data_IF_885326356659
#
_entry.id   IF_885326356659
#
_cell.length_a   1.000
_cell.length_b   1.000
_cell.length_c   1.000
_cell.angle_alpha   90.00
_cell.angle_beta   90.00
_cell.angle_gamma   90.00
#
_symmetry.space_group_name_H-M   'P 1'
#
loop_
_entity.id
_entity.type
_entity.pdbx_description
1 polymer ?
#
# COMPACT_ATOMS: atom_id res chain seq x y z
N UNK A 1 -37.67 -22.40 25.36
CA UNK A 1 -37.17 -21.32 24.72
C UNK A 1 -36.47 -21.59 23.34
N UNK A 2 -37.13 -21.03 21.89
CA UNK A 2 -36.58 -21.42 20.39
C UNK A 2 -35.28 -21.09 20.60
N UNK A 3 -33.99 -21.56 20.59
CA UNK A 3 -32.90 -21.41 20.26
C UNK A 3 -33.05 -19.85 18.92
N UNK A 4 -32.33 -18.40 19.14
CA UNK A 4 -32.42 -17.85 18.44
C UNK A 4 -31.40 -18.25 17.04
N UNK A 5 -31.97 -17.82 15.73
CA UNK A 5 -31.43 -18.60 14.93
C UNK A 5 -29.95 -17.23 14.28
N UNK A 6 -28.86 -17.68 15.07
CA UNK A 6 -27.77 -16.70 14.86
C UNK A 6 -27.23 -16.39 13.51
N UNK A 7 -27.61 -17.21 12.00
CA UNK A 7 -27.66 -16.69 10.79
C UNK A 7 -28.44 -16.97 9.89
N UNK A 8 -28.38 -17.42 8.79
CA UNK A 8 -29.72 -17.63 7.78
C UNK A 8 -28.67 -18.98 7.24
N UNK A 9 -27.56 -19.47 7.92
CA UNK A 9 -26.77 -20.28 7.26
C UNK A 9 -27.14 -21.83 8.49
N UNK A 10 -27.12 -23.01 7.68
CA UNK A 10 -27.28 -24.32 8.85
C UNK A 10 -26.38 -24.11 9.87
N UNK A 11 -26.92 -24.41 11.38
CA UNK A 11 -25.69 -24.58 12.55
C UNK A 11 -24.82 -25.60 12.36
N UNK A 12 -23.62 -25.55 13.06
CA UNK A 12 -22.94 -26.73 13.52
C UNK A 12 -23.60 -27.70 14.31
N UNK A 13 -23.83 -29.19 13.49
CA UNK A 13 -24.78 -30.10 14.54
C UNK A 13 -23.65 -30.45 15.58
N UNK A 14 -22.32 -30.33 15.95
CA UNK A 14 -21.73 -31.12 17.15
C UNK A 14 -20.47 -30.49 16.76
N UNK A 15 -19.50 -31.04 17.77
CA UNK A 15 -17.99 -31.04 17.38
C UNK A 15 -17.51 -32.72 17.45
N UNK A 16 -16.21 -32.62 16.10
CA UNK A 16 -16.39 -34.09 15.89
C UNK A 16 -15.33 -34.65 17.30
N UNK A 17 -15.11 -35.56 17.51
CA UNK A 17 -14.55 -36.41 18.34
C UNK A 17 -13.78 -37.95 17.74
N UNK A 18 -14.02 -38.28 16.88
CA UNK A 18 -12.84 -39.18 16.20
C UNK A 18 -11.52 -38.41 15.91
N UNK A 19 -10.66 -39.47 16.59
CA UNK A 19 -9.26 -39.18 15.79
C UNK A 19 -8.46 -39.02 17.10
N UNK A 20 -6.85 -39.11 16.79
CA UNK A 20 -6.13 -38.10 18.30
C UNK A 20 -5.96 -37.23 18.12
N UNK A 21 -6.16 -36.94 19.51
CA UNK A 21 -6.09 -35.33 20.22
C UNK A 21 -4.78 -34.67 19.67
N UNK A 22 -4.51 -33.23 19.48
CA UNK A 22 -3.32 -32.93 18.99
C UNK A 22 -3.52 -31.47 19.56
N UNK A 23 -1.96 -30.89 19.74
CA UNK A 23 -2.71 -29.30 20.02
C UNK A 23 -1.59 -28.64 18.74
N UNK A 24 -2.12 -27.37 18.69
CA UNK A 24 -1.37 -26.98 17.37
C UNK A 24 -1.48 -25.38 18.12
N UNK A 25 -0.81 -24.78 17.20
CA UNK A 25 -0.96 -22.92 17.44
C UNK A 25 -1.39 -22.41 16.13
N UNK A 26 -2.02 -21.37 15.89
CA UNK A 26 -2.72 -21.03 14.97
C UNK A 26 -2.58 -19.47 14.95
N UNK A 27 -2.58 -19.24 13.85
CA UNK A 27 -2.21 -17.62 13.35
C UNK A 27 -3.14 -16.57 13.64
N UNK A 28 -4.00 -17.20 15.01
CA UNK A 28 -4.80 -15.98 15.58
C UNK A 28 -4.37 -15.56 17.27
N UNK A 29 -4.17 -14.76 17.01
CA UNK A 29 -4.49 -13.76 18.43
C UNK A 29 -5.58 -13.69 18.87
N UNK A 30 -6.05 -13.40 20.44
CA UNK A 30 -6.96 -13.46 21.24
C UNK A 30 -7.38 -11.83 21.26
N UNK A 31 -8.39 -11.70 20.77
CA UNK A 31 -8.50 -9.96 21.46
C UNK A 31 -9.38 -10.05 22.83
N UNK A 32 -8.24 -9.97 23.62
CA UNK A 32 -8.77 -10.37 25.45
C UNK A 32 -9.79 -9.32 26.19
N UNK A 33 -9.54 -8.09 25.43
CA UNK A 33 -10.50 -7.01 25.85
C UNK A 33 -10.88 -6.57 24.89
N UNK A 34 -12.34 -6.28 24.63
CA UNK A 34 -13.51 -5.29 23.38
C UNK A 34 -14.12 -4.37 24.47
N UNK A 35 -13.77 -3.27 24.31
CA UNK A 35 -14.67 -2.23 25.36
C UNK A 35 -16.24 -2.68 24.79
N UNK A 36 -16.81 -1.64 25.66
CA UNK A 36 -18.56 -1.38 25.65
C UNK A 36 -18.79 0.04 24.61
N UNK A 37 -17.79 0.62 24.80
CA UNK A 37 -18.31 1.77 23.60
C UNK A 37 -19.03 1.80 23.06
N UNK A 38 -19.35 2.65 22.56
CA UNK A 38 -20.54 2.87 21.03
C UNK A 38 -18.86 3.44 20.09
N UNK A 39 -19.29 2.95 18.60
CA UNK A 39 -18.51 3.42 17.70
C UNK A 39 -19.06 4.12 16.79
N UNK A 40 -18.66 5.53 16.28
CA UNK A 40 -19.27 6.70 15.48
C UNK A 40 -18.45 6.05 13.95
N UNK A 41 -20.08 5.46 13.08
CA UNK A 41 -19.39 5.50 11.48
C UNK A 41 -19.69 6.49 10.70
N UNK A 42 -19.02 7.16 9.75
CA UNK A 42 -18.22 8.54 9.23
C UNK A 42 -18.98 7.93 7.73
N UNK A 43 -19.63 8.34 6.85
CA UNK A 43 -18.88 8.59 5.50
C UNK A 43 -17.91 9.79 5.20
N UNK A 44 -17.37 9.29 4.26
CA UNK A 44 -16.28 10.31 3.42
C UNK A 44 -16.31 10.41 2.60
N UNK A 45 -16.57 11.83 1.58
CA UNK A 45 -16.20 11.60 0.56
C UNK A 45 -15.13 13.05 0.09
N UNK A 46 -14.06 12.63 -0.30
CA UNK A 46 -12.99 13.48 -1.19
C UNK A 46 -12.96 14.03 -2.77
N UNK A 47 -13.47 15.02 -2.66
CA UNK A 47 -12.98 15.67 -4.00
C UNK A 47 -11.79 16.63 -4.37
N UNK A 48 -11.25 16.52 -5.58
CA UNK A 48 -11.43 15.73 -6.84
C UNK A 48 -10.81 14.37 -6.27
N UNK A 49 -11.78 13.25 -7.07
CA UNK A 49 -11.33 11.75 -6.76
C UNK A 49 -10.02 11.58 -7.33
N UNK A 50 -9.09 10.60 -6.18
CA UNK A 50 -7.89 10.42 -6.18
C UNK A 50 -7.52 9.06 -6.16
N UNK A 51 -6.75 8.27 -6.04
CA UNK A 51 -6.17 6.97 -5.66
C UNK A 51 -6.19 6.72 -4.33
N UNK A 52 -6.55 5.78 -3.39
CA UNK A 52 -7.14 5.27 -1.91
C UNK A 52 -5.89 5.75 -0.94
N UNK A 53 -4.71 5.46 -1.33
CA UNK A 53 -3.10 5.95 -1.22
C UNK A 53 -3.53 7.70 -0.78
N UNK A 54 -3.73 8.39 -1.84
CA UNK A 54 -3.79 9.67 -0.98
C UNK A 54 -4.95 9.86 -0.27
N UNK A 55 -5.70 9.33 -0.79
CA UNK A 55 -7.10 9.98 0.47
C UNK A 55 -6.33 9.36 1.54
N UNK A 56 -5.60 8.92 1.78
CA UNK A 56 -5.23 8.69 3.43
C UNK A 56 -4.66 9.72 3.77
N UNK A 57 -3.30 10.30 2.67
CA UNK A 57 -2.67 11.41 3.19
C UNK A 57 -3.85 12.84 3.30
N UNK A 58 -4.95 12.83 2.58
CA UNK A 58 -5.81 13.65 2.75
C UNK A 58 -6.16 13.70 4.06
N UNK A 59 -6.94 12.74 4.18
CA UNK A 59 -7.56 12.06 5.53
C UNK A 59 -6.37 12.38 6.74
N UNK A 60 -5.75 12.29 6.68
CA UNK A 60 -4.71 12.43 7.80
C UNK A 60 -4.70 14.65 8.01
N UNK A 61 -3.91 14.88 7.18
CA UNK A 61 -4.05 16.15 6.81
C UNK A 61 -5.54 17.03 7.33
N UNK A 62 -6.60 16.71 7.57
CA UNK A 62 -7.47 17.42 7.72
C UNK A 62 -7.97 16.86 8.84
N UNK A 63 -7.16 15.67 9.62
CA UNK A 63 -7.04 15.58 11.21
C UNK A 63 -6.28 16.47 11.79
N UNK A 64 -4.89 16.42 11.45
CA UNK A 64 -3.68 17.01 11.79
C UNK A 64 -4.53 18.59 11.94
N UNK A 65 -5.67 19.27 10.93
CA UNK A 65 -6.16 20.45 10.42
C UNK A 65 -6.81 21.09 11.89
N UNK A 66 -7.95 19.88 12.19
CA UNK A 66 -9.67 20.01 12.59
C UNK A 66 -9.88 19.60 14.17
N UNK A 67 -8.69 18.61 14.39
CA UNK A 67 -9.03 17.82 15.63
C UNK A 67 -8.93 19.04 16.56
N UNK A 68 -8.21 19.58 17.11
CA UNK A 68 -7.95 20.75 17.86
C UNK A 68 -9.54 21.58 18.23
N UNK A 69 -10.22 21.37 16.72
CA UNK A 69 -11.27 22.75 16.79
C UNK A 69 -12.77 22.48 16.48
N UNK A 70 -12.73 21.80 15.23
CA UNK A 70 -13.86 21.02 14.89
C UNK A 70 -13.90 19.93 15.05
N UNK A 71 -13.35 18.81 15.72
CA UNK A 71 -13.52 17.71 15.87
C UNK A 71 -13.37 16.51 17.54
N UNK A 72 -13.98 17.52 18.60
CA UNK A 72 -13.54 17.28 20.17
C UNK A 72 -12.13 16.14 20.26
N UNK A 73 -11.01 16.85 19.42
CA UNK A 73 -9.96 16.32 19.65
C UNK A 73 -9.86 14.62 19.24
N UNK A 74 -10.97 14.36 18.77
CA UNK A 74 -11.24 12.57 18.04
C UNK A 74 -9.87 12.71 17.36
N UNK A 75 -9.35 11.08 17.26
CA UNK A 75 -8.73 10.07 16.66
C UNK A 75 -9.54 9.00 15.34
N UNK A 76 -10.06 9.38 14.51
CA UNK A 76 -10.90 8.73 13.85
C UNK A 76 -10.00 7.78 12.84
N UNK A 77 -10.42 6.42 12.73
CA UNK A 77 -9.73 5.72 11.77
C UNK A 77 -10.05 5.73 10.38
N UNK A 78 -9.48 5.53 9.53
CA UNK A 78 -9.78 5.72 7.97
C UNK A 78 -10.02 4.96 6.98
N UNK A 79 -10.89 4.12 6.75
CA UNK A 79 -10.41 2.61 5.20
C UNK A 79 -9.20 3.63 4.02
N UNK A 80 -9.17 4.72 4.18
CA UNK A 80 -8.58 5.07 2.42
C UNK A 80 -9.90 4.89 1.14
N UNK A 81 -10.82 5.16 1.99
CA UNK A 81 -11.91 5.16 0.54
C UNK A 81 -13.12 5.64 0.93
N UNK A 82 -14.31 5.31 1.98
CA UNK A 82 -15.87 6.29 1.95
C UNK A 82 -16.22 6.09 3.60
N UNK A 83 -14.81 5.22 4.55
CA UNK A 83 -15.41 5.14 5.40
C UNK A 83 -15.30 4.96 6.90
N UNK A 84 -15.00 5.92 7.53
CA UNK A 84 -14.56 6.37 8.59
C UNK A 84 -15.55 5.81 9.96
N UNK A 85 -13.98 5.76 11.41
CA UNK A 85 -15.28 5.49 12.41
C UNK A 85 -14.21 5.64 13.64
N UNK A 86 -14.97 6.45 14.69
CA UNK A 86 -14.30 7.28 15.96
C UNK A 86 -14.71 6.41 17.09
N UNK A 87 -14.64 6.30 18.47
CA UNK A 87 -14.94 6.52 19.36
C UNK A 87 -15.11 7.61 20.07
N UNK A 88 -14.42 8.52 19.70
CA UNK A 88 -15.19 10.12 20.18
C UNK A 88 -16.04 10.95 18.85
N UNK A 89 -17.34 11.15 19.49
CA UNK A 89 -18.16 11.75 18.35
C UNK A 89 -17.49 12.93 17.99
N UNK A 90 -17.40 13.14 16.37
CA UNK A 90 -16.84 14.85 15.91
C UNK A 90 -17.27 15.69 16.33
N UNK A 91 -18.79 15.43 16.72
CA UNK A 91 -20.00 16.68 16.81
C UNK A 91 -20.39 17.66 15.74
N UNK A 92 -20.52 16.50 14.44
CA UNK A 92 -21.21 16.74 13.51
C UNK A 92 -21.98 15.81 12.39
N UNK A 93 -23.15 16.56 12.25
CA UNK A 93 -24.14 15.69 11.59
C UNK A 93 -23.45 15.10 9.81
N UNK A 94 -23.11 16.44 9.56
CA UNK A 94 -22.75 16.33 8.16
C UNK A 94 -21.76 17.79 7.94
N UNK A 95 -20.71 18.01 7.64
CA UNK A 95 -19.75 18.83 7.24
C UNK A 95 -18.72 19.10 6.31
N UNK A 96 -18.62 19.64 5.39
CA UNK A 96 -17.40 20.22 4.67
C UNK A 96 -16.52 21.05 4.43
N UNK A 97 -15.24 20.21 4.63
CA UNK A 97 -13.84 21.09 4.96
C UNK A 97 -12.88 21.13 4.07
N UNK A 98 -12.34 22.51 4.11
CA UNK A 98 -11.34 22.48 2.52
C UNK A 98 -9.73 22.00 3.54
N UNK A 99 -9.51 20.81 2.92
CA UNK A 99 -7.45 20.46 3.44
C UNK A 99 -6.98 21.26 2.34
N UNK A 100 -5.99 21.79 2.74
CA UNK A 100 -4.75 22.71 2.35
C UNK A 100 -4.50 21.79 1.80
N UNK A 101 -3.75 22.52 0.57
CA UNK A 101 -2.59 21.42 -0.23
C UNK A 101 -2.27 22.44 -1.87
N UNK A 102 -1.32 21.17 -2.40
CA UNK A 102 -1.76 21.87 -4.12
C UNK A 102 -1.64 20.60 -4.58
N UNK A 103 -2.79 20.30 -5.28
CA UNK A 103 -3.65 20.67 -5.28
C UNK A 103 -4.96 20.86 -4.07
N UNK A 104 -5.91 21.92 -3.93
CA UNK A 104 -6.39 21.99 -2.61
C UNK A 104 -7.18 20.88 -2.54
N UNK A 105 -7.78 20.56 -1.34
CA UNK A 105 -8.75 19.17 -1.30
C UNK A 105 -10.13 19.57 -0.81
N UNK A 106 -11.24 19.26 -1.17
CA UNK A 106 -12.45 19.46 -0.41
C UNK A 106 -12.99 18.04 0.43
N UNK A 107 -13.03 17.73 1.43
CA UNK A 107 -13.37 16.30 2.43
C UNK A 107 -14.71 16.96 3.29
N UNK A 108 -16.04 15.79 2.93
CA UNK A 108 -17.38 15.98 2.78
C UNK A 108 -17.04 14.84 4.19
N UNK A 109 -17.53 15.18 5.83
CA UNK A 109 -17.79 14.17 6.13
C UNK A 109 -19.28 14.21 7.07
N UNK A 110 -20.04 12.72 7.21
CA UNK A 110 -21.32 13.03 7.57
C UNK A 110 -21.49 11.48 8.74
N UNK A 111 -21.96 12.01 9.29
CA UNK A 111 -22.48 10.46 10.44
C UNK A 111 -23.14 9.68 9.83
N UNK A 112 -23.26 8.19 10.13
CA UNK A 112 -23.88 7.53 9.35
C UNK A 112 -24.74 6.73 10.13
N UNK A 113 -24.33 6.13 11.42
CA UNK A 113 -24.49 5.67 12.54
C UNK A 113 -24.21 5.73 14.17
N UNK A 114 -24.46 5.40 14.88
CA UNK A 114 -23.91 5.21 15.87
C UNK A 114 -23.88 3.63 16.47
N UNK A 115 -22.55 2.85 16.08
CA UNK A 115 -22.41 0.88 16.32
C UNK A 115 -21.91 0.65 17.94
N UNK A 116 -23.18 0.28 18.17
CA UNK A 116 -23.40 -0.58 19.78
C UNK A 116 -22.72 -1.68 19.49
N UNK A 117 -21.72 -1.62 20.16
CA UNK A 117 -20.61 -2.83 20.40
C UNK A 117 -21.26 -4.15 21.15
N UNK A 118 -22.00 -3.97 22.21
CA UNK A 118 -22.88 -4.24 23.02
C UNK A 118 -23.78 -5.94 22.31
N UNK A 119 -24.21 -5.25 20.85
CA UNK A 119 -24.41 -6.45 20.34
C UNK A 119 -23.53 -7.23 19.30
N UNK A 120 -22.12 -6.65 19.13
CA UNK A 120 -20.81 -7.45 19.10
C UNK A 120 -20.95 -8.75 20.05
N UNK A 121 -20.94 -8.07 20.88
CA UNK A 121 -20.38 -9.11 22.35
C UNK A 121 -22.08 -10.55 22.29
N UNK A 122 -23.16 -9.87 22.37
CA UNK A 122 -24.71 -10.56 22.41
C UNK A 122 -24.24 -11.44 20.68
N UNK A 123 -23.60 -11.07 19.71
CA UNK A 123 -23.37 -12.43 18.66
C UNK A 123 -22.33 -13.52 19.32
N UNK A 124 -21.53 -12.81 19.75
CA UNK A 124 -20.22 -13.75 19.56
C UNK A 124 -20.59 -14.55 20.53
N UNK A 125 -21.29 -14.70 21.63
CA UNK A 125 -22.01 -15.10 22.99
C UNK A 125 -22.98 -16.02 22.47
N UNK A 126 -22.98 -16.15 21.26
CA UNK A 126 -24.46 -17.09 20.68
C UNK A 126 -25.74 -16.57 21.12
N UNK A 127 -26.04 -15.30 21.86
CA UNK A 127 -27.15 -14.29 22.64
C UNK A 127 -27.84 -13.82 21.65
N UNK A 128 -27.55 -13.07 20.05
CA UNK A 128 -28.41 -12.81 19.35
C UNK A 128 -27.36 -13.02 18.13
N UNK A 129 -29.07 -12.61 16.78
CA UNK A 129 -28.00 -12.99 15.53
C UNK A 129 -27.41 -11.98 14.82
N UNK A 130 -26.93 -12.67 13.85
CA UNK A 130 -25.99 -11.55 12.84
C UNK A 130 -26.48 -10.59 12.25
N UNK A 131 -26.98 -9.10 12.96
CA UNK A 131 -27.17 -8.03 12.01
C UNK A 131 -26.45 -7.14 11.19
N UNK A 132 -26.89 -6.12 10.77
CA UNK A 132 -26.21 -5.02 9.89
C UNK A 132 -25.13 -4.53 11.48
N UNK A 133 -25.67 -4.23 12.60
CA UNK A 133 -24.75 -3.46 13.21
C UNK A 133 -23.72 -4.40 13.38
N UNK A 134 -23.86 -5.97 13.69
CA UNK A 134 -22.85 -6.63 14.07
C UNK A 134 -21.82 -6.92 12.80
N UNK A 135 -21.95 -6.67 11.48
CA UNK A 135 -20.97 -6.30 10.79
C UNK A 135 -20.52 -5.22 10.37
N UNK A 136 -21.45 -4.60 10.60
CA UNK A 136 -20.39 -2.71 10.92
C UNK A 136 -19.14 -2.98 11.90
N UNK A 137 -19.86 -3.48 13.50
CA UNK A 137 -18.59 -3.72 14.14
C UNK A 137 -17.53 -3.95 14.16
N UNK A 138 -17.47 -5.43 13.30
CA UNK A 138 -16.37 -5.91 12.96
C UNK A 138 -15.72 -5.30 12.22
N UNK A 139 -16.46 -4.34 11.28
CA UNK A 139 -15.69 -3.68 10.07
C UNK A 139 -14.78 -2.59 10.93
N UNK A 140 -15.76 -2.01 11.63
CA UNK A 140 -14.64 -0.69 12.54
C UNK A 140 -13.13 -1.75 13.09
N UNK A 141 -13.38 -2.60 13.75
CA UNK A 141 -12.45 -3.47 14.03
C UNK A 141 -11.16 -3.59 13.18
N UNK A 142 -11.85 -3.66 11.94
CA UNK A 142 -10.80 -4.57 11.13
C UNK A 142 -9.88 -2.98 10.41
N UNK A 143 -10.66 -1.86 10.25
CA UNK A 143 -10.37 -0.46 9.47
C UNK A 143 -9.86 -0.14 10.63
N UNK A 144 -10.16 -0.11 11.71
CA UNK A 144 -8.76 0.29 13.50
C UNK A 144 -7.46 -0.45 13.26
N UNK A 145 -7.92 -1.94 13.41
CA UNK A 145 -6.35 -2.50 13.17
C UNK A 145 -5.33 -2.31 11.53
N UNK A 146 -6.41 -1.88 10.65
CA UNK A 146 -5.61 -1.72 9.38
C UNK A 146 -5.32 -0.38 9.16
N UNK A 147 -5.38 0.93 9.92
CA UNK A 147 -5.72 2.12 9.49
C UNK A 147 -3.77 2.58 9.76
N UNK A 148 -3.61 2.38 10.54
CA UNK A 148 -1.83 2.61 11.07
C UNK A 148 -1.02 2.23 9.64
N UNK A 149 -1.33 0.79 9.54
CA UNK A 149 -0.31 0.01 8.49
C UNK A 149 -0.50 0.78 7.30
N UNK A 150 -1.92 0.92 6.64
CA UNK A 150 -2.11 1.59 5.54
C UNK A 150 -1.70 3.26 5.32
N UNK A 151 -1.44 3.58 6.83
CA UNK A 151 -0.74 5.41 6.87
C UNK A 151 1.00 4.74 6.42
N UNK A 152 1.60 4.20 7.19
CA UNK A 152 3.26 3.57 7.17
C UNK A 152 3.86 2.59 6.16
N UNK A 153 2.84 1.53 5.19
CA UNK A 153 2.88 0.93 4.53
C UNK A 153 2.12 0.52 3.44
N UNK A 154 3.20 -0.07 2.53
CA UNK A 154 2.68 -0.24 1.20
C UNK A 154 1.13 -1.21 0.82
N UNK A 155 0.03 -0.27 0.95
CA UNK A 155 -1.31 -1.61 1.23
C UNK A 155 -1.31 -2.24 -0.81
N UNK A 156 -1.61 -3.43 -0.65
CA UNK A 156 -1.83 -4.32 -1.74
C UNK A 156 -2.85 -5.14 -1.40
N UNK A 157 -4.39 -4.88 -1.67
CA UNK A 157 -5.18 -5.54 -1.67
C UNK A 157 -5.72 -5.83 -0.25
N UNK A 158 -5.36 -6.42 0.80
CA UNK A 158 -5.61 -6.80 1.77
C UNK A 158 -4.33 -6.78 3.01
N UNK A 159 -2.96 -6.98 1.93
CA UNK A 159 -1.73 -7.11 2.81
C UNK A 159 -1.17 -5.68 2.83
N UNK A 160 -0.34 -5.86 3.69
CA UNK A 160 0.58 -4.38 4.08
C UNK A 160 2.25 -5.03 3.56
N UNK A 161 2.82 -4.33 2.79
CA UNK A 161 4.15 -4.54 1.90
C UNK A 161 5.39 -3.51 2.68
N UNK A 162 6.75 -4.04 2.81
CA UNK A 162 7.35 -3.47 3.55
C UNK A 162 9.41 -3.92 2.56
N UNK A 163 9.63 -2.96 2.32
CA UNK A 163 10.83 -2.95 2.27
C UNK A 163 12.16 -3.71 2.98
N UNK A 164 11.31 -3.96 4.18
CA UNK A 164 12.72 -4.42 5.25
C UNK A 164 13.06 -5.55 4.55
N UNK A 165 13.94 -6.30 4.47
CA UNK A 165 14.35 -7.70 4.18
C UNK A 165 14.19 -8.00 2.89
N UNK A 166 14.03 -7.12 1.95
CA UNK A 166 13.77 -7.45 0.28
C UNK A 166 14.48 -8.50 -0.16
N UNK A 167 14.09 -9.53 -0.87
CA UNK A 167 14.88 -10.20 -1.73
C UNK A 167 14.99 -9.67 -3.00
N UNK A 168 16.37 -9.78 -3.92
CA UNK A 168 16.18 -9.55 -5.28
C UNK A 168 15.86 -10.71 -6.11
N UNK A 169 14.98 -10.66 -7.47
CA UNK A 169 14.68 -11.55 -8.44
C UNK A 169 15.27 -11.11 -9.71
N UNK A 170 15.63 -11.89 -10.40
CA UNK A 170 15.46 -11.99 -11.77
C UNK A 170 14.73 -10.72 -12.50
N UNK A 171 15.37 -9.81 -13.69
CA UNK A 171 14.72 -9.33 -14.64
C UNK A 171 14.35 -8.17 -13.86
N UNK A 172 15.20 -7.51 -12.68
CA UNK A 172 14.73 -6.14 -11.79
C UNK A 172 13.58 -6.34 -11.30
N UNK A 173 13.32 -7.22 -10.44
CA UNK A 173 12.15 -7.13 -9.27
C UNK A 173 12.83 -7.67 -8.34
N UNK A 174 11.72 -6.89 -6.69
CA UNK A 174 12.37 -7.47 -5.25
C UNK A 174 10.78 -8.28 -5.16
N UNK A 175 10.84 -9.18 -4.42
CA UNK A 175 10.53 -9.93 -3.24
C UNK A 175 10.08 -9.27 -2.14
N UNK A 176 9.03 -8.39 -1.91
CA UNK A 176 9.10 -8.36 -0.47
C UNK A 176 8.13 -8.73 0.55
N UNK A 177 8.34 -8.62 1.61
CA UNK A 177 7.43 -9.12 2.71
C UNK A 177 6.58 -8.10 3.12
N UNK A 178 5.64 -9.09 3.37
CA UNK A 178 4.32 -8.42 4.11
C UNK A 178 3.46 -8.90 4.92
N UNK A 179 2.24 -8.35 5.16
CA UNK A 179 1.39 -8.79 6.54
C UNK A 179 0.03 -8.63 5.89
N UNK A 180 -0.67 -9.84 6.40
CA UNK A 180 -2.41 -9.57 6.50
C UNK A 180 -2.60 -9.59 8.02
N UNK A 181 -3.81 -8.76 7.84
CA UNK A 181 -4.38 -8.72 8.93
C UNK A 181 -5.81 -8.05 8.82
N UNK A 182 -6.62 -9.64 10.05
CA UNK A 182 -8.10 -9.59 10.00
C UNK A 182 -8.91 -9.75 10.94
N UNK A 183 -9.54 -9.12 11.89
CA UNK A 183 -10.05 -9.58 13.11
C UNK A 183 -11.70 -9.94 12.64
N UNK A 184 -11.50 -11.29 13.04
CA UNK A 184 -12.36 -12.25 13.13
C UNK A 184 -13.18 -12.55 14.48
N UNK A 185 -14.94 -12.77 14.12
CA UNK A 185 -15.77 -13.37 15.00
C UNK A 185 -15.41 -14.81 15.36
N UNK A 186 -15.34 -15.59 16.32
CA UNK A 186 -15.03 -16.97 16.67
C UNK A 186 -16.15 -17.39 18.06
N UNK A 187 -16.06 -18.74 18.16
CA UNK A 187 -17.18 -19.08 19.53
C UNK A 187 -16.70 -18.20 20.72
N UNK A 188 -17.35 -17.33 20.99
CA UNK A 188 -17.12 -17.00 22.40
C UNK A 188 -15.88 -15.29 22.59
N UNK A 189 -15.66 -15.06 21.73
CA UNK A 189 -14.03 -14.06 21.46
C UNK A 189 -13.79 -13.91 20.12
N UNK A 190 -13.41 -12.65 19.80
CA UNK A 190 -12.71 -12.09 18.45
C UNK A 190 -11.24 -12.24 18.32
N UNK A 191 -10.94 -12.43 17.62
CA UNK A 191 -9.75 -13.36 17.38
C UNK A 191 -8.75 -12.10 16.05
N UNK A 192 -7.59 -11.43 16.14
CA UNK A 192 -6.79 -11.28 15.36
C UNK A 192 -6.38 -12.37 14.38
N UNK A 193 -6.34 -12.05 13.03
CA UNK A 193 -5.79 -13.32 11.73
C UNK A 193 -4.48 -12.14 11.65
N UNK A 194 -3.10 -13.03 11.84
CA UNK A 194 -2.04 -12.39 11.43
C UNK A 194 -1.31 -13.08 9.99
N UNK A 195 -1.48 -13.36 8.66
CA UNK A 195 -0.77 -14.09 8.14
C UNK A 195 0.69 -13.20 7.42
N UNK A 196 1.81 -13.96 7.18
CA UNK A 196 2.45 -13.48 5.87
C UNK A 196 2.20 -13.70 4.77
N UNK A 197 2.37 -12.74 3.61
CA UNK A 197 2.23 -12.23 2.69
C UNK A 197 3.81 -12.12 1.82
N UNK A 198 4.05 -12.25 0.46
CA UNK A 198 4.98 -11.68 -0.23
C UNK A 198 4.33 -10.99 -1.65
N UNK A 199 4.96 -10.27 -1.95
CA UNK A 199 4.64 -9.92 -3.60
C UNK A 199 5.70 -9.05 -4.17
N UNK A 200 5.68 -9.01 -5.54
CA UNK A 200 6.81 -8.54 -6.61
C UNK A 200 6.64 -6.74 -6.56
N UNK A 201 7.57 -6.16 -6.32
CA UNK A 201 8.03 -4.87 -6.96
C UNK A 201 8.75 -4.73 -8.01
N UNK A 202 9.24 -3.30 -8.44
CA UNK A 202 10.16 -3.02 -9.32
C UNK A 202 11.31 -3.07 -8.38
N UNK A 203 12.68 -3.12 -8.83
CA UNK A 203 13.49 -2.68 -8.35
C UNK A 203 14.05 -1.20 -8.41
N UNK A 204 14.47 -0.80 -7.25
CA UNK A 204 14.72 0.41 -6.79
C UNK A 204 15.86 1.23 -7.21
N UNK A 205 15.85 2.50 -7.54
CA UNK A 205 17.88 3.20 -7.86
C UNK A 205 17.60 3.13 -8.81
N UNK A 206 19.33 3.04 -9.89
CA UNK A 206 19.40 3.49 -11.32
C UNK A 206 18.73 2.82 -12.34
N UNK A 207 17.69 3.56 -13.21
CA UNK A 207 16.82 3.16 -14.30
C UNK A 207 18.34 2.20 -15.23
N UNK A 208 19.12 2.58 -15.05
CA UNK A 208 20.20 1.98 -16.12
C UNK A 208 20.50 0.81 -15.75
N UNK A 209 20.63 0.56 -14.02
CA UNK A 209 20.35 -1.11 -13.59
C UNK A 209 19.38 -2.15 -13.56
N UNK A 210 18.19 -1.02 -13.66
CA UNK A 210 16.88 -2.02 -14.13
C UNK A 210 16.78 -2.41 -15.01
N UNK A 211 17.42 -1.79 -16.22
CA UNK A 211 17.62 -1.91 -18.00
C UNK A 211 18.35 -3.03 -18.00
N UNK A 212 19.98 -3.13 -17.50
CA UNK A 212 20.77 -3.81 -17.23
C UNK A 212 19.74 -5.86 -17.25
N UNK A 213 19.55 -5.77 -15.57
CA UNK A 213 18.53 -6.76 -14.96
C UNK A 213 17.74 -7.26 -15.98
N UNK A 214 16.59 -6.22 -16.60
CA UNK A 214 15.48 -6.78 -17.91
C UNK A 214 16.24 -6.92 -19.07
N UNK A 215 17.51 -7.27 -19.71
CA UNK A 215 18.17 -7.69 -19.97
C UNK A 215 19.26 -8.66 -20.05
N UNK A 216 19.51 -9.02 -18.79
CA UNK A 216 20.05 -10.31 -17.94
C UNK A 216 21.24 -9.71 -18.31
N UNK A 217 21.73 -8.62 -18.46
CA UNK A 217 23.47 -8.19 -18.64
C UNK A 217 24.17 -8.07 -17.37
N UNK A 218 25.29 -8.53 -16.91
CA UNK A 218 26.11 -8.21 -15.29
C UNK A 218 26.20 -7.10 -15.29
N UNK A 219 26.33 -5.91 -16.13
CA UNK A 219 27.08 -4.15 -15.65
C UNK A 219 26.07 -3.16 -17.12
N UNK A 220 26.56 -2.28 -15.86
CA UNK A 220 25.92 -1.38 -17.00
C UNK A 220 26.79 -1.06 -18.47
N UNK A 221 27.83 -1.34 -18.15
CA UNK A 221 28.80 -1.16 -19.37
C UNK A 221 28.47 -1.96 -20.62
N UNK A 222 27.86 -3.30 -20.26
CA UNK A 222 27.74 -4.24 -21.31
C UNK A 222 25.99 -3.54 -22.30
N UNK A 223 25.67 -2.54 -21.51
CA UNK A 223 24.53 -2.07 -22.50
C UNK A 223 25.41 -1.41 -23.19
N UNK A 224 26.58 -0.57 -23.02
CA UNK A 224 26.93 0.44 -23.82
C UNK A 224 27.56 -0.74 -25.23
N UNK A 225 28.30 -1.38 -24.90
CA UNK A 225 29.10 -2.27 -25.55
C UNK A 225 27.75 -3.46 -26.51
N UNK A 226 26.45 -3.75 -26.28
CA UNK A 226 25.74 -4.24 -26.91
C UNK A 226 24.73 -3.50 -28.02
N UNK A 227 24.42 -2.14 -27.48
CA UNK A 227 23.86 -1.09 -27.82
C UNK A 227 23.22 -1.11 -29.23
N UNK A 228 23.75 -1.63 -30.26
CA UNK A 228 22.81 -1.83 -31.63
C UNK A 228 22.31 -3.22 -31.34
N UNK A 229 23.00 -4.22 -30.63
CA UNK A 229 21.81 -5.55 -30.83
C UNK A 229 20.64 -5.48 -29.90
N UNK A 230 20.66 -4.14 -28.98
CA UNK A 230 19.56 -4.94 -27.73
C UNK A 230 18.50 -4.34 -28.64
N UNK A 231 17.48 -5.26 -28.24
CA UNK A 231 15.74 -4.93 -28.54
C UNK A 231 15.25 -3.65 -27.50
N UNK A 232 14.90 -2.36 -27.80
CA UNK A 232 14.97 -1.33 -27.49
C UNK A 232 13.62 -1.51 -27.02
N UNK A 233 12.42 -2.16 -28.05
CA UNK A 233 11.08 -2.49 -27.50
C UNK A 233 10.78 -3.26 -26.65
N UNK A 234 11.67 -4.08 -26.18
CA UNK A 234 11.71 -5.46 -25.05
C UNK A 234 11.81 -3.99 -23.93
N UNK A 235 13.12 -3.43 -23.49
CA UNK A 235 13.08 -2.54 -22.72
C UNK A 235 11.82 -1.76 -22.27
N UNK A 236 11.48 -0.57 -23.63
CA UNK A 236 10.49 0.31 -23.05
C UNK A 236 9.41 -0.64 -22.81
N UNK A 237 8.59 -1.78 -23.12
CA UNK A 237 7.75 -2.40 -22.60
C UNK A 237 8.41 -3.00 -21.11
N UNK A 238 9.56 -3.32 -20.80
CA UNK A 238 9.36 -3.58 -19.37
C UNK A 238 9.54 -1.96 -18.45
N UNK A 239 9.92 -1.10 -18.98
CA UNK A 239 9.90 0.31 -18.29
C UNK A 239 8.60 1.09 -18.53
N UNK A 240 7.84 0.64 -19.35
CA UNK A 240 6.44 1.68 -19.37
C UNK A 240 5.65 1.98 -18.17
N UNK A 241 5.22 2.89 -18.02
CA UNK A 241 4.53 3.33 -16.62
C UNK A 241 5.21 3.48 -15.39
N UNK A 242 6.69 2.42 -15.38
CA UNK A 242 7.41 2.94 -13.89
C UNK A 242 8.18 4.30 -13.90
N UNK A 243 7.78 4.71 -12.50
CA UNK A 243 8.26 5.55 -12.27
C UNK A 243 9.42 6.14 -11.83
N UNK A 244 10.18 7.13 -12.34
CA UNK A 244 11.59 7.65 -11.90
C UNK A 244 12.05 8.88 -11.83
N UNK A 245 12.61 9.34 -10.08
CA UNK A 245 13.00 10.69 -10.08
C UNK A 245 14.20 11.13 -11.32
N UNK A 246 13.92 12.44 -11.28
CA UNK A 246 15.33 12.87 -11.91
C UNK A 246 16.43 12.95 -10.91
N UNK A 247 17.84 13.16 -11.18
CA UNK A 247 18.76 13.51 -10.08
C UNK A 247 18.79 15.09 -10.12
N UNK A 248 18.33 15.85 -10.91
CA UNK A 248 18.21 17.03 -10.82
C UNK A 248 16.90 17.97 -10.15
N UNK A 249 15.94 17.67 -10.15
CA UNK A 249 14.46 17.60 -9.33
C UNK A 249 13.55 16.56 -8.68
N UNK A 250 14.41 15.68 -8.29
CA UNK A 250 13.82 14.52 -7.27
C UNK A 250 12.14 14.68 -7.45
N UNK A 251 11.56 15.03 -8.72
CA UNK A 251 10.43 14.88 -8.78
C UNK A 251 9.91 13.62 -8.84
N UNK A 252 9.27 13.02 -8.97
CA UNK A 252 8.30 11.69 -9.70
C UNK A 252 7.53 11.86 -10.88
N UNK A 253 8.26 11.41 -12.51
CA UNK A 253 8.24 11.21 -13.30
C UNK A 253 7.08 10.09 -13.73
N UNK A 254 6.28 9.87 -14.94
CA UNK A 254 6.12 8.54 -15.33
C UNK A 254 6.47 8.32 -16.85
N UNK A 255 7.56 7.15 -17.37
CA UNK A 255 8.09 6.95 -18.37
C UNK A 255 6.64 6.53 -19.16
N UNK A 256 6.74 7.17 -20.32
CA UNK A 256 5.70 7.11 -21.54
C UNK A 256 5.99 5.94 -22.53
N UNK A 257 7.80 5.89 -22.60
CA UNK A 257 8.31 5.43 -24.00
C UNK A 257 9.99 5.63 -23.72
N UNK A 258 10.45 5.04 -25.03
CA UNK A 258 11.81 5.66 -25.06
C UNK A 258 11.75 6.57 -26.42
N UNK A 259 12.49 7.77 -26.56
CA UNK A 259 12.94 8.10 -27.89
C UNK A 259 13.30 7.18 -29.12
N UNK A 260 13.24 7.49 -30.24
CA UNK A 260 14.04 6.78 -31.41
C UNK A 260 15.27 7.41 -31.70
N UNK A 261 15.31 8.24 -30.86
CA UNK A 261 16.91 8.62 -31.18
C UNK A 261 18.02 9.15 -29.76
N UNK A 262 19.03 8.71 -30.09
CA UNK A 262 19.78 9.42 -28.82
C UNK A 262 19.86 10.74 -28.09
N UNK A 263 20.61 11.08 -26.85
CA UNK A 263 20.49 12.82 -26.14
C UNK A 263 20.92 13.67 -27.37
N UNK A 264 21.98 13.36 -28.36
CA UNK A 264 22.54 13.79 -29.12
C UNK A 264 21.71 14.47 -30.56
N UNK A 265 20.89 13.74 -30.96
CA UNK A 265 19.94 14.20 -31.82
C UNK A 265 18.62 14.05 -31.76
N UNK A 266 18.10 14.20 -30.33
CA UNK A 266 16.74 14.32 -29.72
C UNK A 266 16.63 15.79 -29.40
N UNK A 267 16.10 16.95 -30.00
CA UNK A 267 15.79 18.03 -29.75
C UNK A 267 15.19 18.25 -28.32
N UNK A 268 16.18 19.56 -27.68
CA UNK A 268 15.20 19.20 -25.98
C UNK A 268 13.77 20.38 -26.44
N UNK A 269 12.94 20.40 -25.86
CA UNK A 269 11.75 20.99 -25.75
C UNK A 269 11.30 21.31 -24.59
N UNK A 270 11.14 22.93 -24.27
CA UNK A 270 10.71 23.54 -23.01
C UNK A 270 9.52 23.59 -23.37
N UNK A 271 8.15 22.93 -22.83
CA UNK A 271 6.79 24.13 -22.91
C UNK A 271 6.84 24.65 -22.00
N UNK A 272 7.10 26.09 -21.79
CA UNK A 272 6.48 27.07 -20.80
C UNK A 272 4.98 27.13 -21.03
N UNK A 273 4.70 27.26 -19.49
CA UNK A 273 2.84 27.11 -18.47
C UNK A 273 1.99 28.20 -19.57
N UNK A 274 2.37 28.73 -20.25
CA UNK A 274 1.32 30.09 -21.11
C UNK A 274 1.60 29.88 -22.35
N UNK A 275 1.89 28.68 -23.21
CA UNK A 275 1.70 28.23 -24.53
C UNK A 275 2.14 26.91 -25.04
N UNK A 276 0.49 26.65 -25.89
CA UNK A 276 0.32 25.65 -26.38
C UNK A 276 1.02 24.99 -27.13
N UNK A 277 2.41 25.56 -28.09
CA UNK A 277 3.46 25.11 -28.75
C UNK A 277 4.57 25.50 -27.54
N UNK A 278 4.96 24.04 -27.49
CA UNK A 278 6.49 23.47 -26.95
C UNK A 278 7.70 23.98 -28.28
N UNK A 279 8.37 25.32 -27.20
CA UNK A 279 9.37 25.82 -27.87
C UNK A 279 10.81 24.85 -28.05
N UNK A 280 10.96 24.41 -29.44
CA UNK A 280 11.99 23.51 -29.44
C UNK A 280 13.11 24.64 -29.09
N UNK A 281 13.68 24.81 -28.52
CA UNK A 281 15.23 25.39 -28.06
C UNK A 281 16.08 24.42 -29.53
N UNK A 282 16.74 25.55 -30.08
CA UNK A 282 17.77 24.82 -31.47
C UNK A 282 18.98 24.27 -30.27
N UNK A 283 18.97 23.89 -29.57
CA UNK A 283 19.70 22.67 -28.78
C UNK A 283 19.34 21.01 -28.16
N UNK A 284 19.84 19.73 -28.82
CA UNK A 284 19.98 18.76 -28.35
C UNK A 284 20.19 18.63 -26.56
N UNK A 285 19.20 17.31 -26.28
CA UNK A 285 19.23 17.06 -25.11
C UNK A 285 20.49 16.98 -24.40
N UNK A 286 21.59 16.09 -24.42
CA UNK A 286 22.94 16.34 -24.48
C UNK A 286 23.26 17.02 -24.25
N UNK A 287 23.29 18.69 -25.03
CA UNK A 287 23.62 20.25 -25.02
C UNK A 287 22.64 20.78 -23.83
N UNK A 288 21.64 20.41 -23.85
CA UNK A 288 21.04 21.07 -22.18
C UNK A 288 21.80 20.73 -21.16
N UNK A 289 21.78 19.38 -20.87
CA UNK A 289 22.40 18.71 -19.98
C UNK A 289 23.93 19.10 -19.74
N UNK A 290 24.42 19.47 -20.94
CA UNK A 290 25.95 19.96 -20.67
C UNK A 290 26.39 21.69 -20.02
N UNK A 291 24.71 22.43 -20.82
CA UNK A 291 24.89 23.65 -20.23
C UNK A 291 24.53 24.38 -19.34
N UNK A 292 22.89 23.59 -18.56
CA UNK A 292 22.22 23.88 -18.11
C UNK A 292 22.82 23.20 -16.85
N UNK A 293 23.33 21.57 -16.62
CA UNK A 293 23.44 21.34 -15.27
C UNK A 293 24.70 20.79 -15.14
N UNK A 294 25.78 21.21 -15.94
CA UNK A 294 27.33 21.26 -15.96
C UNK A 294 27.78 19.53 -15.79
N UNK A 295 27.13 18.77 -16.61
CA UNK A 295 26.61 17.17 -16.80
C UNK A 295 27.00 16.68 -17.86
N UNK A 296 28.27 16.07 -18.28
CA UNK A 296 28.74 15.30 -19.40
C UNK A 296 28.03 13.64 -19.51
N UNK A 297 27.47 13.26 -20.18
CA UNK A 297 26.41 12.30 -20.46
C UNK A 297 27.86 11.37 -21.12
N UNK A 298 27.60 10.03 -19.95
CA UNK A 298 28.48 9.05 -19.90
C UNK A 298 27.68 7.85 -21.39
N UNK A 299 26.27 7.64 -21.52
CA UNK A 299 26.02 6.59 -22.25
C UNK A 299 24.72 7.67 -23.23
N UNK A 300 25.79 9.05 -24.27
CA UNK A 300 25.07 9.84 -24.89
C UNK A 300 24.68 9.04 -26.08
N UNK A 301 24.60 7.80 -26.29
CA UNK A 301 24.67 6.71 -27.63
C UNK A 301 22.87 6.16 -27.19
N UNK A 302 23.05 6.00 -25.87
CA UNK A 302 21.50 5.35 -25.65
C UNK A 302 20.11 5.92 -25.57
N UNK A 303 19.11 5.88 -26.26
CA UNK A 303 17.76 6.59 -25.69
C UNK A 303 17.45 7.32 -24.79
N UNK A 304 16.73 8.10 -24.77
CA UNK A 304 16.64 8.88 -23.94
C UNK A 304 14.93 8.16 -23.17
N UNK A 305 14.33 8.24 -21.74
CA UNK A 305 13.45 8.29 -21.24
C UNK A 305 12.35 9.51 -21.80
N UNK A 306 11.57 9.13 -22.34
CA UNK A 306 9.91 9.92 -22.81
C UNK A 306 9.47 10.28 -21.22
N UNK A 307 8.96 11.27 -20.89
CA UNK A 307 8.33 11.55 -19.69
C UNK A 307 7.05 12.16 -20.48
N UNK A 308 6.23 12.96 -19.35
CA UNK A 308 5.09 13.54 -20.14
C UNK A 308 5.09 14.19 -21.21
N UNK A 309 6.15 15.59 -21.20
CA UNK A 309 6.03 16.86 -21.91
C UNK A 309 7.85 16.55 -22.01
N UNK A 310 8.60 16.05 -21.57
CA UNK A 310 10.09 15.95 -21.80
C UNK A 310 10.70 14.94 -22.26
N UNK A 311 12.04 15.01 -22.90
CA UNK A 311 12.55 13.46 -23.07
C UNK A 311 14.12 13.76 -21.95
N UNK A 312 14.42 12.98 -21.54
CA UNK A 312 15.33 12.80 -20.37
C UNK A 312 16.80 11.70 -20.40
N UNK A 313 17.84 11.77 -20.38
CA UNK A 313 18.42 10.67 -20.54
C UNK A 313 18.40 9.47 -19.78
N UNK A 314 18.70 8.22 -19.57
CA UNK A 314 18.21 7.59 -18.96
C UNK A 314 19.04 7.29 -17.65
N UNK A 315 20.48 7.81 -17.58
CA UNK A 315 21.95 7.81 -16.59
C UNK A 315 21.13 8.72 -15.52
N UNK A 316 20.49 9.66 -15.90
CA UNK A 316 19.51 10.48 -14.75
C UNK A 316 18.37 10.28 -14.16
N UNK A 317 18.07 9.22 -14.43
CA UNK A 317 16.51 8.79 -14.23
C UNK A 317 16.97 7.82 -13.13
N UNK A 318 16.60 7.61 -11.56
CA UNK A 318 16.11 6.84 -10.69
C UNK A 318 14.65 6.27 -10.40
N UNK A 319 14.63 4.82 -10.33
CA UNK A 319 13.28 3.75 -10.51
C UNK A 319 12.89 4.50 -9.07
N UNK A 320 11.75 4.83 -8.48
CA UNK A 320 11.25 5.14 -6.74
C UNK A 320 10.95 3.83 -6.88
N UNK A 321 10.95 3.83 -5.18
CA UNK A 321 10.49 2.39 -4.60
C UNK A 321 9.13 1.93 -4.05
N UNK A 322 8.88 1.12 -4.10
CA UNK A 322 7.38 0.55 -3.27
C UNK A 322 6.58 0.53 -4.56
N UNK A 323 6.59 0.54 -5.65
CA UNK A 323 6.14 0.54 -7.03
C UNK A 323 5.90 -1.20 -7.45
N UNK A 324 4.67 -1.73 -7.35
CA UNK A 324 4.63 -3.05 -7.18
C UNK A 324 4.14 -3.48 -9.04
N UNK A 325 4.91 -4.30 -9.14
CA UNK A 325 5.20 -5.37 -9.91
C UNK A 325 3.44 -6.13 -10.92
N UNK A 326 2.95 -5.28 -11.73
CA UNK A 326 2.19 -5.67 -11.74
C UNK A 326 1.61 -7.18 -12.73
N UNK A 327 3.01 -7.47 -13.34
CA UNK A 327 3.09 -7.81 -14.88
C UNK A 327 2.85 -9.47 -14.42
N UNK A 328 2.62 -10.66 -15.04
CA UNK A 328 3.05 -11.93 -14.74
C UNK A 328 4.38 -12.26 -14.62
N UNK A 329 4.74 -12.96 -13.81
CA UNK A 329 6.50 -12.96 -13.61
C UNK A 329 6.51 -13.88 -14.59
N UNK A 330 7.81 -13.70 -15.03
CA UNK A 330 8.23 -15.25 -16.04
C UNK A 330 8.78 -16.54 -15.06
N UNK A 331 8.89 -17.74 -15.76
CA UNK A 331 9.05 -18.57 -15.02
C UNK A 331 10.47 -19.13 -13.85
N UNK A 332 11.52 -18.31 -14.31
CA UNK A 332 12.58 -18.00 -13.54
C UNK A 332 12.22 -17.04 -12.14
N UNK A 333 11.73 -16.27 -12.56
CA UNK A 333 11.25 -15.28 -11.26
C UNK A 333 10.01 -15.76 -10.62
N UNK A 334 9.01 -16.76 -11.01
CA UNK A 334 8.46 -17.61 -10.29
C UNK A 334 8.47 -18.76 -9.24
N UNK A 335 9.56 -19.49 -9.85
CA UNK A 335 10.53 -20.27 -9.31
C UNK A 335 11.26 -19.40 -7.89
N UNK A 336 12.03 -18.35 -8.25
CA UNK A 336 13.32 -17.96 -6.98
C UNK A 336 11.83 -16.86 -6.23
N UNK A 337 10.45 -16.76 -6.45
CA UNK A 337 9.37 -16.64 -5.77
C UNK A 337 8.99 -17.77 -4.93
N UNK A 338 8.98 -18.84 -5.42
CA UNK A 338 8.60 -19.70 -4.58
C UNK A 338 9.53 -20.58 -3.93
N UNK A 339 10.57 -20.59 -4.03
CA UNK A 339 11.90 -21.31 -3.12
C UNK A 339 12.22 -20.27 -2.06
N UNK A 340 11.77 -18.61 -2.09
CA UNK A 340 11.89 -17.59 -1.22
C UNK A 340 10.86 -17.96 -0.12
N UNK A 341 9.55 -17.90 -0.58
CA UNK A 341 8.37 -18.25 0.23
C UNK A 341 8.31 -20.04 0.89
N UNK A 342 9.34 -20.59 0.63
CA UNK A 342 9.17 -22.10 0.98
C UNK A 342 9.62 -21.89 2.55
N UNK A 343 8.99 -21.66 3.67
CA UNK A 343 9.76 -21.64 4.91
C UNK A 343 8.95 -22.86 5.60
N UNK A 344 9.62 -23.86 6.76
CA UNK A 344 9.08 -24.19 7.53
C UNK A 344 8.28 -23.60 8.73
N UNK A 345 7.37 -24.31 8.96
CA UNK A 345 6.24 -24.07 9.74
C UNK A 345 6.60 -22.90 10.99
N UNK A 346 7.50 -23.72 11.79
CA UNK A 346 7.77 -23.20 13.01
C UNK A 346 8.79 -21.63 12.86
N UNK A 347 9.36 -21.31 11.30
CA UNK A 347 9.78 -20.36 11.26
C UNK A 347 8.99 -19.17 10.49
N UNK A 348 7.86 -19.99 9.55
CA UNK A 348 6.64 -19.12 9.51
C UNK A 348 5.82 -18.74 10.91
N UNK A 349 5.94 -19.19 11.44
CA UNK A 349 4.92 -18.98 13.30
C UNK A 349 5.95 -17.53 13.36
N UNK A 350 7.37 -17.60 13.54
CA UNK A 350 8.06 -16.49 13.94
C UNK A 350 7.91 -15.44 12.85
N UNK A 351 8.09 -15.91 11.88
CA UNK A 351 7.08 -14.55 10.59
C UNK A 351 6.24 -14.09 11.16
N UNK A 352 5.44 -14.64 11.66
CA UNK A 352 3.71 -14.23 12.25
C UNK A 352 3.64 -13.36 13.04
N UNK A 353 4.26 -13.83 14.08
CA UNK A 353 4.61 -13.17 15.15
C UNK A 353 5.71 -11.95 14.92
N UNK A 354 6.39 -11.53 14.32
CA UNK A 354 7.00 -10.36 13.77
C UNK A 354 5.46 -9.29 13.64
N UNK A 355 4.84 -9.86 12.44
CA UNK A 355 3.68 -8.94 12.24
C UNK A 355 2.72 -8.37 13.36
N UNK A 356 2.78 -8.56 14.65
CA UNK A 356 2.72 -7.66 15.26
C UNK A 356 2.90 -6.81 16.10
N UNK A 357 4.77 -6.73 15.55
CA UNK A 357 5.25 -5.47 15.73
C UNK A 357 5.27 -4.46 14.63
N UNK A 358 4.58 -4.97 13.43
CA UNK A 358 4.15 -3.83 12.49
C UNK A 358 3.10 -2.95 12.33
N UNK A 359 2.16 -3.77 13.65
CA UNK A 359 1.19 -3.10 14.24
C UNK A 359 1.27 -2.34 14.85
N UNK A 360 2.95 -2.24 15.37
CA UNK A 360 3.12 -0.90 16.56
C UNK A 360 2.12 -1.08 17.51
N UNK A 361 1.52 -2.56 18.10
CA UNK A 361 0.73 -2.47 18.96
C UNK A 361 0.78 -1.59 20.34
N UNK A 362 2.06 -1.97 20.92
CA UNK A 362 2.02 -1.15 22.06
C UNK A 362 2.06 0.41 21.79
N UNK A 363 2.24 1.39 21.21
CA UNK A 363 2.48 2.69 20.87
C UNK A 363 1.37 3.27 19.73
N UNK A 364 0.54 2.36 19.02
CA UNK A 364 -0.40 2.46 18.62
C UNK A 364 -1.95 3.34 18.88
N UNK A 365 -1.79 4.52 18.83
CA UNK A 365 -2.92 5.26 19.51
C UNK A 365 -4.18 4.71 19.41
N UNK A 366 -4.72 4.62 18.03
CA UNK A 366 -6.33 4.16 17.44
C UNK A 366 -6.18 3.05 18.56
N UNK A 367 -5.15 2.38 18.29
CA UNK A 367 -5.88 0.87 19.30
C UNK A 367 -6.08 0.85 20.65
N UNK A 368 -5.29 1.75 21.23
CA UNK A 368 -5.14 2.00 22.50
C UNK A 368 -6.39 3.19 22.72
N UNK A 369 -7.49 3.98 21.57
CA UNK A 369 -8.30 4.75 22.17
C UNK A 369 -9.53 3.65 21.69
N UNK A 370 -9.46 2.79 21.18
CA UNK A 370 -10.21 1.51 20.71
C UNK A 370 -10.45 0.79 22.20
N UNK A 371 -9.68 1.12 23.06
CA UNK A 371 -9.58 0.09 24.42
C UNK A 371 -9.12 -1.12 24.03
N UNK A 372 -9.01 -1.59 22.84
CA UNK A 372 -8.87 -3.13 22.24
C UNK A 372 -7.31 -3.94 22.91
N UNK A 373 -7.32 -5.21 23.95
CA UNK A 373 -6.53 -5.69 23.93
C UNK A 373 -6.32 -6.99 23.57
N UNK A 374 -5.12 -7.00 22.85
CA UNK A 374 -4.59 -8.30 22.04
C UNK A 374 -3.63 -9.06 22.96
N UNK A 375 -3.77 -10.03 22.24
CA UNK A 375 -2.59 -11.11 23.31
C UNK A 375 -1.44 -11.08 21.90
N UNK A 376 -0.48 -11.28 22.72
CA UNK A 376 1.29 -11.63 21.95
C UNK A 376 1.01 -12.91 21.61
N UNK A 377 0.14 -13.62 22.31
CA UNK A 377 0.38 -15.10 21.90
C UNK A 377 -0.42 -15.89 21.08
N UNK A 378 0.02 -16.46 20.02
CA UNK A 378 -0.91 -17.21 19.16
C UNK A 378 -1.91 -18.24 19.91
N UNK A 379 -2.95 -18.54 19.49
CA UNK A 379 -4.13 -19.63 19.94
C UNK A 379 -3.79 -21.09 19.69
N UNK A 380 -4.16 -21.81 20.64
CA UNK A 380 -3.55 -22.97 21.14
C UNK A 380 -4.60 -23.98 20.74
#
# INVERSE_FOLDING_TARGET
MSVPLLTGLALRPAVGTVGKRVIAKTNFFAINNLPLIPVYHYHVTISPCVPPIKNLNVFKQFIDTYSDTSLNHACPVYDGRNTAFSVTELGLESQTFEVTGSPGFMLRIMLVATVDLSQLHSFINCEAPLTGSVLTAITALNVMIQHQPAMLYRRIGRSFFTSKDKALLSGGIEAWNGFHFSVRPVVKRMMLNVDVSMSSFFQSGSLLSLIANVLRLQSIDEIASSAQSINWRKVEKAIRRVRVTTTHDGIPYRIFGLTSRSPRETPFRLEHDQVETAVVVGMSVEEFFRLTHNRDLEFPFLPCARLDKVAVPLEVCSVVEGQHYYKKLDEQQMEEMINLSRVPPSIRAGKIQSGLEILDYANNEHINDFGVGISSEMAT
#
